data_IF_975974063877
#
_entry.id   IF_975974063877
#
_cell.length_a   1.000
_cell.length_b   1.000
_cell.length_c   1.000
_cell.angle_alpha   90.00
_cell.angle_beta   90.00
_cell.angle_gamma   90.00
#
_symmetry.space_group_name_H-M   'P 1'
#
loop_
_entity.id
_entity.type
_entity.pdbx_description
1 polymer ?
#
# COMPACT_ATOMS: atom_id res chain seq x y z
N UNK A 1 4.01 -43.90 -9.24
CA UNK A 1 4.52 -43.09 -10.11
C UNK A 1 4.65 -42.90 -11.77
N UNK A 2 2.95 -43.28 -12.17
CA UNK A 2 2.93 -43.48 -13.45
C UNK A 2 1.42 -42.68 -13.91
N UNK A 3 1.26 -41.57 -13.14
CA UNK A 3 0.38 -40.86 -14.04
C UNK A 3 0.44 -39.23 -14.42
N UNK A 4 1.93 -39.10 -14.76
CA UNK A 4 2.34 -37.82 -15.55
C UNK A 4 2.51 -38.19 -16.50
N UNK A 5 2.42 -39.18 -17.54
CA UNK A 5 2.69 -39.01 -18.92
C UNK A 5 0.99 -39.18 -19.51
N UNK A 6 0.12 -38.43 -19.55
CA UNK A 6 -1.18 -38.34 -20.36
C UNK A 6 -0.75 -36.80 -21.13
N UNK A 7 -0.20 -37.08 -22.74
CA UNK A 7 0.20 -36.05 -23.17
C UNK A 7 -1.30 -35.26 -23.17
N UNK A 8 -2.18 -34.43 -22.64
CA UNK A 8 -3.50 -33.71 -22.62
C UNK A 8 -2.59 -32.10 -22.72
N UNK A 9 -2.65 -31.27 -23.70
CA UNK A 9 -2.52 -30.50 -24.14
C UNK A 9 -3.19 -29.40 -23.16
N UNK A 10 -2.20 -28.05 -22.54
CA UNK A 10 -2.86 -27.48 -21.58
C UNK A 10 -3.84 -26.50 -22.42
N UNK A 11 -5.09 -25.96 -21.81
CA UNK A 11 -5.95 -25.72 -22.17
C UNK A 11 -5.19 -24.39 -22.52
N UNK A 12 -5.59 -24.05 -23.98
CA UNK A 12 -5.08 -22.37 -24.54
C UNK A 12 -5.74 -21.21 -23.46
N UNK A 13 -4.96 -20.72 -23.34
CA UNK A 13 -5.51 -19.40 -22.73
C UNK A 13 -5.80 -18.35 -23.83
N UNK A 14 -7.28 -18.05 -23.02
CA UNK A 14 -8.20 -17.17 -24.55
C UNK A 14 -8.27 -15.99 -23.35
N UNK A 15 -7.17 -14.66 -24.41
CA UNK A 15 -7.09 -13.60 -23.74
C UNK A 15 -8.65 -12.40 -23.95
N UNK A 16 -9.90 -13.10 -24.01
CA UNK A 16 -11.01 -12.38 -24.22
C UNK A 16 -11.68 -12.90 -22.64
N UNK A 17 -11.51 -14.25 -22.10
CA UNK A 17 -12.01 -14.53 -20.95
C UNK A 17 -12.08 -13.77 -19.95
N UNK A 18 -13.27 -13.10 -19.51
CA UNK A 18 -13.37 -11.96 -18.22
C UNK A 18 -12.72 -13.18 -17.29
N UNK A 19 -12.20 -12.35 -16.02
CA UNK A 19 -11.16 -13.44 -14.73
C UNK A 19 -12.98 -13.58 -14.11
N UNK A 20 -13.12 -14.70 -13.78
CA UNK A 20 -13.68 -15.66 -13.08
C UNK A 20 -13.44 -16.58 -11.55
N UNK A 21 -14.58 -16.66 -10.35
CA UNK A 21 -13.42 -16.87 -9.32
C UNK A 21 -12.82 -18.74 -9.64
N UNK A 22 -13.01 -19.22 -10.50
CA UNK A 22 -12.56 -20.36 -11.51
C UNK A 22 -11.23 -20.00 -11.79
N UNK A 23 -11.04 -19.31 -12.95
CA UNK A 23 -10.07 -18.89 -13.60
C UNK A 23 -8.87 -17.57 -12.99
N UNK A 24 -8.84 -17.69 -11.65
CA UNK A 24 -8.38 -16.82 -11.19
C UNK A 24 -7.31 -17.00 -10.71
N UNK A 25 -5.49 -16.79 -10.70
CA UNK A 25 -4.60 -17.48 -10.37
C UNK A 25 -4.49 -17.44 -8.78
N UNK A 26 -5.18 -16.31 -8.14
CA UNK A 26 -5.19 -16.09 -6.36
C UNK A 26 -6.54 -16.09 -5.96
N UNK A 27 -6.67 -17.47 -5.01
CA UNK A 27 -8.16 -17.23 -4.44
C UNK A 27 -8.25 -15.74 -3.73
N UNK A 28 -7.38 -14.52 -3.91
CA UNK A 28 -7.78 -13.49 -3.17
C UNK A 28 -8.33 -12.80 -4.45
N UNK A 29 -8.22 -13.07 -5.52
CA UNK A 29 -8.90 -12.31 -6.83
C UNK A 29 -10.12 -13.31 -7.33
N UNK A 30 -10.17 -14.82 -7.15
CA UNK A 30 -11.07 -15.59 -6.87
C UNK A 30 -12.23 -15.66 -5.89
N UNK A 31 -11.77 -17.05 -5.17
CA UNK A 31 -12.84 -17.52 -4.16
C UNK A 31 -13.04 -16.43 -3.17
N UNK A 32 -12.01 -15.29 -2.63
CA UNK A 32 -12.16 -14.49 -1.21
C UNK A 32 -12.43 -13.03 -2.09
N UNK A 33 -12.53 -13.16 -2.89
CA UNK A 33 -12.44 -11.20 -3.74
C UNK A 33 -13.57 -10.28 -3.34
N UNK A 34 -14.40 -10.65 -2.83
CA UNK A 34 -15.54 -10.13 -2.47
C UNK A 34 -15.26 -9.94 -0.87
N UNK A 35 -14.53 -11.09 0.37
CA UNK A 35 -14.16 -10.39 1.52
C UNK A 35 -13.10 -9.79 1.48
N UNK A 36 -12.43 -9.53 0.32
CA UNK A 36 -10.71 -8.74 0.22
C UNK A 36 -11.48 -7.53 -0.50
N UNK A 37 -12.79 -6.75 -0.51
CA UNK A 37 -13.33 -5.38 -1.29
C UNK A 37 -12.56 -4.30 -0.48
N UNK A 38 -12.27 -4.42 1.19
CA UNK A 38 -11.75 -2.94 1.56
C UNK A 38 -10.11 -2.89 1.32
N UNK A 39 -9.49 -4.22 1.05
CA UNK A 39 -8.21 -3.89 0.58
C UNK A 39 -7.58 -3.25 -0.70
N UNK A 40 -8.99 -3.32 -1.64
CA UNK A 40 -9.09 -3.21 -3.22
C UNK A 40 -8.44 -1.81 -3.12
N UNK A 41 -8.89 -0.64 -2.58
CA UNK A 41 -8.63 0.96 -2.62
C UNK A 41 -6.99 0.98 -2.51
N UNK A 42 -6.42 0.18 -1.37
CA UNK A 42 -5.08 0.36 -0.72
C UNK A 42 -4.08 -0.41 -1.39
N UNK A 43 -4.42 -1.36 -1.55
CA UNK A 43 -3.60 -2.90 -2.42
C UNK A 43 -3.34 -2.96 -3.72
N UNK A 44 -4.57 -2.68 -4.74
CA UNK A 44 -4.58 -2.64 -5.78
C UNK A 44 -3.47 -1.93 -6.77
N UNK A 45 -2.96 -2.11 -7.40
CA UNK A 45 -2.08 -1.43 -8.88
C UNK A 45 -3.14 -0.03 -9.02
N UNK A 46 -4.26 0.12 -9.07
CA UNK A 46 -4.68 1.31 -8.57
C UNK A 46 -4.35 1.99 -7.38
N UNK A 47 -4.36 1.51 -6.12
CA UNK A 47 -4.20 1.90 -4.79
C UNK A 47 -2.52 2.33 -4.82
N UNK A 48 -1.97 1.09 -5.73
CA UNK A 48 -0.26 1.77 -6.18
C UNK A 48 -0.31 2.97 -6.43
N UNK A 49 -0.39 3.07 -7.79
CA UNK A 49 -0.50 4.54 -8.65
C UNK A 49 -0.88 5.27 -7.69
N UNK A 50 -2.37 5.32 -7.06
CA UNK A 50 -2.50 6.69 -5.94
C UNK A 50 -1.65 7.32 -5.24
N UNK A 51 -0.62 6.03 -4.20
CA UNK A 51 0.12 6.24 -3.24
C UNK A 51 1.69 6.90 -4.35
N UNK A 52 1.40 6.72 -5.99
CA UNK A 52 2.74 7.65 -6.44
C UNK A 52 2.47 8.77 -6.30
N UNK A 53 1.20 9.29 -7.06
CA UNK A 53 0.66 10.47 -7.18
C UNK A 53 0.62 11.40 -5.58
N UNK A 54 0.06 10.43 -4.98
CA UNK A 54 0.25 11.11 -3.40
C UNK A 54 1.63 11.44 -2.64
N UNK A 55 3.34 10.95 -3.24
CA UNK A 55 4.07 10.92 -2.76
C UNK A 55 5.01 11.75 -3.69
N UNK A 56 4.51 12.07 -5.07
CA UNK A 56 4.83 12.88 -6.22
C UNK A 56 4.30 14.48 -5.77
N UNK A 57 2.97 14.28 -5.39
CA UNK A 57 2.22 15.75 -4.92
C UNK A 57 2.82 16.29 -3.94
N UNK A 58 2.94 15.51 -2.77
CA UNK A 58 3.75 15.97 -1.37
C UNK A 58 5.52 16.38 -1.48
N UNK A 59 6.05 15.32 -2.48
CA UNK A 59 7.51 15.85 -2.87
C UNK A 59 7.58 17.14 -3.55
N UNK A 60 6.78 17.69 -4.34
CA UNK A 60 6.26 18.94 -4.91
C UNK A 60 5.78 20.31 -4.53
N UNK A 61 5.55 19.52 -3.28
CA UNK A 61 4.89 20.81 -2.38
C UNK A 61 6.04 21.08 -1.35
N UNK A 62 6.59 20.05 -0.82
CA UNK A 62 7.80 20.63 0.21
C UNK A 62 9.14 20.73 -0.59
N UNK A 63 9.52 20.85 -1.87
CA UNK A 63 9.94 21.47 -2.96
C UNK A 63 9.91 22.92 -2.72
N UNK A 64 8.64 22.83 -2.88
CA UNK A 64 8.08 24.06 -3.10
C UNK A 64 8.36 25.07 -1.49
N UNK A 65 8.00 24.94 -0.34
CA UNK A 65 8.67 24.86 0.92
C UNK A 65 9.88 25.34 1.11
N UNK A 66 10.73 24.23 0.15
CA UNK A 66 12.21 24.60 0.41
C UNK A 66 13.07 25.56 0.30
N UNK A 67 12.65 26.63 -0.20
CA UNK A 67 12.70 28.12 -0.30
C UNK A 67 14.29 28.32 -1.60
N UNK A 68 14.22 27.60 -2.36
CA UNK A 68 14.89 27.47 -3.35
C UNK A 68 14.55 28.49 -4.02
N UNK A 69 15.36 29.52 -4.92
CA UNK A 69 15.14 30.71 -5.72
C UNK A 69 14.70 30.45 -7.07
N UNK A 70 14.96 29.35 -7.55
CA UNK A 70 14.41 28.65 -8.62
C UNK A 70 13.04 28.03 -8.77
N UNK A 71 12.68 27.90 -7.33
CA UNK A 71 10.89 27.17 -7.19
C UNK A 71 10.35 27.90 -6.03
N UNK A 72 9.73 29.20 -6.80
CA UNK A 72 8.34 29.86 -6.03
C UNK A 72 7.55 28.87 -4.89
N UNK A 73 7.43 29.42 -3.59
CA UNK A 73 6.21 28.64 -3.18
C UNK A 73 4.70 28.71 -3.90
N UNK A 74 4.54 27.29 -3.98
CA UNK A 74 2.99 27.31 -4.52
C UNK A 74 2.01 28.45 -3.80
N UNK A 75 1.20 29.10 -4.30
CA UNK A 75 0.00 29.55 -4.09
C UNK A 75 -1.01 28.86 -3.11
N UNK A 76 -1.95 29.07 -2.35
CA UNK A 76 -2.44 28.61 -1.33
C UNK A 76 -3.64 27.60 -2.61
N UNK A 77 -4.14 28.44 -3.89
CA UNK A 77 -5.17 27.98 -4.94
C UNK A 77 -4.35 26.81 -5.56
N UNK A 78 -3.25 26.31 -5.78
CA UNK A 78 -2.45 25.42 -6.66
C UNK A 78 -2.23 24.22 -5.31
N UNK A 79 -1.73 24.27 -4.28
CA UNK A 79 -1.46 23.86 -3.20
C UNK A 79 -3.11 22.87 -3.30
N UNK A 80 -4.19 23.68 -3.03
CA UNK A 80 -5.30 22.80 -2.87
C UNK A 80 -5.86 22.01 -4.14
N UNK A 81 -5.71 22.14 -5.27
CA UNK A 81 -5.81 21.88 -6.41
C UNK A 81 -4.98 20.24 -6.23
N UNK A 82 -3.60 20.44 -5.97
CA UNK A 82 -2.26 19.51 -6.20
C UNK A 82 -3.12 18.15 -5.65
N UNK A 83 -3.55 18.66 -4.22
CA UNK A 83 -4.15 17.96 -2.75
C UNK A 83 -5.18 16.86 -3.41
N UNK A 84 -6.24 18.04 -4.43
CA UNK A 84 -7.46 17.31 -4.60
C UNK A 84 -7.48 16.37 -5.65
N UNK A 85 -5.81 16.12 -6.31
CA UNK A 85 -5.62 15.26 -7.67
C UNK A 85 -5.48 14.09 -6.63
N UNK A 86 -4.76 14.18 -5.62
CA UNK A 86 -4.73 12.84 -4.75
C UNK A 86 -5.78 12.73 -4.11
N UNK A 87 -6.85 13.27 -3.31
CA UNK A 87 -8.21 12.99 -2.50
C UNK A 87 -9.22 12.18 -3.32
N UNK A 88 -9.26 12.84 -4.88
CA UNK A 88 -10.13 12.37 -5.90
C UNK A 88 -9.50 11.52 -6.90
N UNK A 89 -8.54 11.10 -6.81
CA UNK A 89 -7.63 10.16 -7.55
C UNK A 89 -9.02 8.77 -7.70
N UNK A 90 -9.00 8.81 -8.95
CA UNK A 90 -10.01 7.37 -9.46
C UNK A 90 -9.45 6.21 -10.28
N UNK A 91 -10.24 5.01 -10.37
CA UNK A 91 -9.83 4.27 -11.56
C UNK A 91 -9.72 5.00 -13.14
N UNK A 92 -10.34 6.06 -13.44
CA UNK A 92 -10.52 6.54 -14.78
C UNK A 92 -8.54 7.10 -14.64
N UNK A 93 -8.31 7.55 -13.51
CA UNK A 93 -7.13 8.50 -13.16
C UNK A 93 -6.31 7.35 -13.85
N UNK A 94 -6.08 6.50 -13.14
CA UNK A 94 -5.59 4.88 -13.33
C UNK A 94 -5.14 4.26 -14.49
N UNK A 95 -6.68 4.18 -15.27
CA UNK A 95 -6.44 4.05 -16.56
C UNK A 95 -5.36 4.56 -17.53
N UNK A 96 -6.09 6.09 -17.25
CA UNK A 96 -5.20 7.21 -18.05
C UNK A 96 -3.51 6.86 -18.19
N UNK A 97 -3.16 6.88 -16.34
CA UNK A 97 -1.55 6.60 -16.15
C UNK A 97 -1.09 5.12 -17.35
N UNK A 98 -1.96 4.16 -17.42
CA UNK A 98 -1.26 2.94 -17.65
C UNK A 98 -1.63 3.29 -19.24
N UNK A 99 -2.50 3.95 -19.88
CA UNK A 99 -2.73 4.20 -21.07
C UNK A 99 -1.07 5.34 -21.53
N UNK A 100 -0.76 6.11 -21.13
CA UNK A 100 0.91 6.72 -20.93
C UNK A 100 1.84 5.73 -20.98
N UNK A 101 1.98 5.11 -20.00
CA UNK A 101 2.33 3.95 -19.69
C UNK A 101 3.25 2.56 -20.79
N UNK A 102 2.12 2.49 -21.85
CA UNK A 102 1.88 1.93 -23.12
C UNK A 102 2.96 2.40 -23.74
N UNK A 103 3.28 4.02 -23.97
CA UNK A 103 3.84 4.97 -25.03
C UNK A 103 5.85 5.18 -24.14
N UNK A 104 5.41 5.07 -22.56
CA UNK A 104 6.62 5.35 -22.24
C UNK A 104 7.34 4.59 -21.45
N UNK A 105 6.71 2.94 -21.95
CA UNK A 105 7.28 1.49 -21.05
C UNK A 105 7.63 1.84 -19.56
N UNK A 106 7.21 2.68 -18.85
CA UNK A 106 7.94 2.85 -17.57
C UNK A 106 6.50 3.78 -16.95
N UNK A 107 6.50 3.07 -15.75
CA UNK A 107 5.29 2.97 -14.67
C UNK A 107 5.61 4.25 -14.15
N UNK A 108 6.51 4.65 -13.52
CA UNK A 108 6.27 5.42 -12.74
C UNK A 108 6.74 7.49 -13.45
N UNK A 109 7.22 6.95 -14.82
CA UNK A 109 7.07 8.11 -15.96
C UNK A 109 6.09 8.34 -16.32
N UNK A 110 4.97 7.91 -16.24
CA UNK A 110 3.60 7.61 -16.92
C UNK A 110 2.53 8.32 -15.32
N UNK A 111 3.21 8.10 -14.67
CA UNK A 111 2.51 8.67 -13.53
C UNK A 111 3.15 10.38 -13.21
N UNK A 112 4.14 10.48 -13.46
CA UNK A 112 4.97 11.91 -13.49
C UNK A 112 4.30 12.60 -15.31
N UNK A 113 4.31 12.31 -15.99
CA UNK A 113 3.43 12.56 -17.31
C UNK A 113 1.97 12.81 -16.97
N UNK A 114 1.38 11.90 -15.95
CA UNK A 114 -0.01 12.27 -15.84
C UNK A 114 -0.38 13.41 -15.24
N UNK A 115 0.64 13.66 -13.73
CA UNK A 115 0.46 15.09 -13.25
C UNK A 115 0.75 16.22 -13.61
N UNK A 116 1.86 16.46 -14.95
CA UNK A 116 1.88 17.07 -15.89
C UNK A 116 1.02 17.85 -16.60
N UNK A 117 0.43 16.44 -16.91
CA UNK A 117 -0.91 17.19 -18.06
C UNK A 117 -2.20 17.48 -17.34
N UNK A 118 -1.98 17.22 -15.80
CA UNK A 118 -2.92 18.24 -14.98
C UNK A 118 -2.60 19.57 -15.09
N UNK A 119 -1.55 19.76 -15.30
CA UNK A 119 -0.77 21.46 -14.94
C UNK A 119 -1.51 22.28 -16.10
N UNK A 120 -1.98 21.96 -17.34
CA UNK A 120 -2.75 22.58 -18.47
C UNK A 120 -3.44 23.46 -17.68
N UNK A 121 -3.54 24.92 -18.46
CA UNK A 121 -3.99 26.15 -18.04
C UNK A 121 -3.77 26.86 -16.78
N UNK A 122 -2.94 25.95 -16.43
CA UNK A 122 -2.50 26.68 -14.87
C UNK A 122 -1.12 26.85 -15.11
N UNK A 123 -0.79 28.53 -15.43
CA UNK A 123 0.36 29.03 -15.29
C UNK A 123 1.36 29.20 -14.49
N UNK A 124 1.14 29.28 -12.98
CA UNK A 124 1.96 28.67 -12.02
C UNK A 124 2.39 26.92 -11.99
N UNK A 125 1.41 26.24 -12.28
CA UNK A 125 1.92 24.68 -12.00
C UNK A 125 2.59 24.39 -13.02
N UNK A 126 2.21 25.27 -14.57
CA UNK A 126 3.27 24.65 -15.88
C UNK A 126 4.83 24.93 -15.93
N UNK A 127 4.88 26.23 -14.72
CA UNK A 127 6.57 26.62 -14.35
C UNK A 127 6.84 26.23 -13.56
N UNK A 128 5.84 25.62 -12.50
CA UNK A 128 5.90 24.57 -11.56
C UNK A 128 6.75 22.54 -12.18
N UNK A 129 6.67 22.82 -13.13
CA UNK A 129 5.76 21.18 -13.99
C UNK A 129 7.58 20.32 -13.87
N UNK A 130 8.52 20.92 -14.43
CA UNK A 130 10.44 20.60 -14.04
C UNK A 130 10.60 20.19 -12.74
N UNK A 131 9.94 20.52 -11.50
CA UNK A 131 9.86 20.10 -10.44
C UNK A 131 8.89 18.78 -10.04
N UNK A 132 8.50 18.32 -10.66
CA UNK A 132 7.69 16.86 -10.56
C UNK A 132 8.70 15.99 -10.92
N UNK A 133 8.68 14.70 -10.13
CA UNK A 133 9.70 13.94 -9.86
C UNK A 133 11.31 14.32 -9.66
N UNK A 134 11.68 16.01 -9.18
CA UNK A 134 12.32 16.43 -9.06
C UNK A 134 13.71 15.40 -8.55
N UNK A 135 15.01 15.95 -8.59
CA UNK A 135 16.23 14.75 -8.02
C UNK A 135 15.98 13.29 -7.40
N UNK A 136 14.41 13.06 -7.87
CA UNK A 136 13.93 11.27 -7.49
C UNK A 136 14.54 10.47 -8.29
N UNK A 137 14.92 9.32 -7.61
CA UNK A 137 14.47 8.20 -8.71
C UNK A 137 13.45 7.35 -8.45
N UNK A 138 12.86 6.91 -9.37
CA UNK A 138 11.81 5.83 -9.43
C UNK A 138 11.59 5.08 -8.06
N UNK A 139 12.55 4.65 -7.43
CA UNK A 139 12.74 3.45 -6.35
C UNK A 139 12.05 4.78 -4.66
N UNK A 140 12.37 5.53 -5.27
CA UNK A 140 12.27 6.30 -4.02
C UNK A 140 10.43 7.27 -3.83
N UNK A 141 9.92 7.12 -5.17
CA UNK A 141 8.56 6.96 -5.22
C UNK A 141 7.89 5.42 -5.02
N UNK A 142 8.69 4.79 -5.65
CA UNK A 142 8.39 3.16 -5.25
C UNK A 142 8.07 2.62 -3.78
N UNK A 143 9.07 2.63 -2.68
CA UNK A 143 9.11 2.14 -1.71
C UNK A 143 8.73 2.98 -0.69
N UNK A 144 8.48 4.48 -0.98
CA UNK A 144 7.69 5.45 -0.16
C UNK A 144 6.17 4.98 -0.34
N UNK A 145 5.82 4.62 -1.33
CA UNK A 145 4.17 4.22 -2.15
C UNK A 145 3.81 2.84 -1.56
N UNK A 146 4.84 1.71 -1.41
CA UNK A 146 4.63 0.78 -1.01
C UNK A 146 4.57 1.06 0.92
N UNK A 147 5.05 1.56 1.46
CA UNK A 147 5.19 1.83 2.94
C UNK A 147 4.14 2.11 3.29
N UNK A 148 3.54 3.08 2.50
CA UNK A 148 2.06 4.31 2.76
C UNK A 148 0.75 2.69 2.21
N UNK A 149 0.90 2.03 0.96
CA UNK A 149 0.03 1.20 0.93
C UNK A 149 0.08 0.10 2.28
N UNK A 150 0.91 -0.25 2.43
CA UNK A 150 1.45 -1.32 4.02
C UNK A 150 0.80 -0.53 5.21
N UNK A 151 0.88 0.73 5.30
CA UNK A 151 0.79 1.01 6.57
C UNK A 151 -1.10 1.15 6.72
N UNK A 152 -1.50 1.98 5.13
CA UNK A 152 -2.94 1.61 5.22
C UNK A 152 -3.85 0.46 5.51
N UNK A 153 -3.02 -0.66 4.72
CA UNK A 153 -3.69 -1.96 4.78
C UNK A 153 -3.81 -2.51 6.01
N UNK A 154 -2.67 -2.26 6.98
CA UNK A 154 -2.52 -2.72 8.56
C UNK A 154 -3.52 -2.07 9.10
N UNK A 155 -3.16 -0.66 9.27
CA UNK A 155 -4.11 0.36 10.06
C UNK A 155 -5.59 -0.05 9.67
N UNK A 156 -5.92 0.23 8.44
CA UNK A 156 -7.44 0.71 8.10
C UNK A 156 -8.41 -1.03 8.17
N UNK A 157 -7.55 -2.04 7.89
CA UNK A 157 -8.47 -2.98 7.34
C UNK A 157 -7.54 -4.29 8.15
N UNK A 158 -6.64 -4.75 8.48
CA UNK A 158 -5.94 -5.84 9.21
C UNK A 158 -5.88 -5.95 10.68
N UNK A 159 -5.73 -4.42 11.28
CA UNK A 159 -6.17 -4.43 12.69
C UNK A 159 -7.00 -4.36 13.24
N UNK A 160 -8.16 -3.69 12.38
CA UNK A 160 -9.83 -3.77 12.74
C UNK A 160 -10.47 -5.15 12.65
N UNK A 161 -9.74 -5.96 11.71
CA UNK A 161 -10.44 -7.06 11.55
C UNK A 161 -9.67 -8.16 12.45
N UNK A 162 -8.81 -8.09 13.04
CA UNK A 162 -8.03 -8.92 13.98
C UNK A 162 -9.13 -8.56 15.30
N UNK A 163 -9.07 -7.14 15.89
CA UNK A 163 -10.14 -6.88 16.66
C UNK A 163 -10.95 -7.07 17.11
N UNK A 164 -11.80 -7.27 15.81
CA UNK A 164 -13.15 -8.03 15.42
C UNK A 164 -13.18 -9.52 16.46
N UNK A 165 -11.98 -10.00 15.73
CA UNK A 165 -12.04 -11.37 16.38
C UNK A 165 -11.47 -11.61 17.78
N UNK A 166 -10.89 -10.68 18.42
CA UNK A 166 -10.40 -10.62 19.82
C UNK A 166 -11.53 -10.55 20.46
N UNK A 167 -12.39 -9.62 19.80
CA UNK A 167 -13.93 -9.11 20.87
C UNK A 167 -14.34 -10.55 20.71
N UNK A 168 -14.69 -10.65 20.13
CA UNK A 168 -15.57 -12.48 19.75
C UNK A 168 -14.69 -13.24 20.73
N UNK A 169 -13.60 -13.27 20.58
CA UNK A 169 -13.07 -14.55 21.36
C UNK A 169 -12.70 -14.27 23.13
N UNK A 170 -12.74 -12.81 23.39
CA UNK A 170 -13.17 -12.20 24.63
C UNK A 170 -14.33 -12.45 25.27
N UNK A 171 -15.34 -12.09 24.78
CA UNK A 171 -16.76 -12.69 24.77
C UNK A 171 -16.91 -14.22 25.37
N UNK A 172 -16.46 -15.08 24.33
CA UNK A 172 -16.51 -16.47 24.33
C UNK A 172 -15.71 -16.60 25.52
N UNK A 173 -14.44 -16.25 25.80
CA UNK A 173 -13.53 -16.71 26.84
C UNK A 173 -14.55 -16.58 27.99
N UNK A 174 -15.23 -15.30 28.55
CA UNK A 174 -16.13 -14.90 28.96
C UNK A 174 -17.44 -16.15 29.78
N UNK A 175 -18.02 -15.81 28.52
CA UNK A 175 -19.02 -16.77 28.75
C UNK A 175 -19.21 -18.65 28.79
N UNK A 176 -18.03 -18.67 28.69
CA UNK A 176 -17.52 -20.09 28.73
C UNK A 176 -16.50 -20.35 30.26
N UNK A 177 -16.34 -19.51 30.86
CA UNK A 177 -15.52 -19.73 31.96
C UNK A 177 -15.79 -20.05 33.36
N UNK A 178 -17.24 -20.91 33.42
CA UNK A 178 -17.27 -21.91 34.13
C UNK A 178 -17.60 -23.05 33.66
N UNK A 179 -17.25 -23.10 32.30
CA UNK A 179 -17.92 -24.46 31.74
C UNK A 179 -16.33 -25.35 31.76
N UNK A 180 -16.37 -26.58 32.57
CA UNK A 180 -15.31 -27.45 32.87
C UNK A 180 -15.06 -28.66 31.32
N UNK A 181 -13.24 -28.43 31.74
CA UNK A 181 -13.37 -29.63 30.70
C UNK A 181 -11.70 -30.45 30.84
N UNK A 182 -11.80 -31.40 30.72
CA UNK A 182 -10.12 -31.58 30.91
C UNK A 182 -9.26 -31.55 29.88
N UNK A 183 -8.31 -31.04 29.89
CA UNK A 183 -6.75 -31.01 29.45
C UNK A 183 -6.18 -32.06 28.80
N UNK A 184 -5.38 -31.62 27.93
CA UNK A 184 -5.10 -33.16 26.92
C UNK A 184 -3.51 -33.03 27.27
N UNK A 185 -2.43 -33.85 27.63
CA UNK A 185 -1.33 -34.24 27.04
C UNK A 185 -1.22 -35.43 26.30
N UNK A 186 -0.29 -35.20 25.48
CA UNK A 186 0.34 -36.62 24.70
C UNK A 186 -0.79 -37.63 24.40
N UNK A 187 -2.26 -36.94 23.97
CA UNK A 187 -3.37 -37.84 23.47
C UNK A 187 -4.21 -38.19 24.45
N UNK A 188 -3.80 -38.47 25.84
CA UNK A 188 -4.62 -38.47 26.92
C UNK A 188 -5.26 -37.28 28.10
N UNK A 189 -6.25 -38.39 28.85
CA UNK A 189 -6.43 -36.66 29.75
C UNK A 189 -5.29 -36.45 30.82
N UNK A 190 -5.63 -35.04 30.79
CA UNK A 190 -4.78 -34.73 31.68
C UNK A 190 -5.03 -33.39 33.37
N UNK A 191 -4.99 -32.10 33.35
CA UNK A 191 -5.31 -31.37 34.63
C UNK A 191 -6.87 -30.98 33.62
N UNK A 192 -7.91 -30.96 34.95
CA UNK A 192 -9.33 -29.96 34.67
C UNK A 192 -8.59 -29.01 34.65
N UNK A 193 -9.90 -27.82 34.06
CA UNK A 193 -9.71 -26.76 33.40
C UNK A 193 -10.81 -25.94 32.79
N UNK A 194 -11.09 -25.39 32.17
CA UNK A 194 -12.19 -24.60 31.92
C UNK A 194 -12.41 -24.40 30.10
N UNK A 195 -13.04 -24.02 29.77
CA UNK A 195 -13.43 -24.16 28.12
C UNK A 195 -13.27 -22.30 28.24
N UNK A 196 -13.64 -21.42 28.83
CA UNK A 196 -13.11 -19.89 28.48
C UNK A 196 -11.63 -19.81 29.06
N UNK A 197 -11.17 -20.34 30.01
CA UNK A 197 -9.70 -19.96 30.14
C UNK A 197 -8.85 -20.77 29.08
N UNK A 198 -9.20 -21.83 28.44
CA UNK A 198 -8.30 -22.27 27.39
C UNK A 198 -8.26 -20.71 26.01
N UNK A 199 -9.38 -20.67 26.06
CA UNK A 199 -9.98 -19.25 24.85
C UNK A 199 -9.13 -18.06 25.19
N UNK A 200 -9.53 -18.10 26.80
CA UNK A 200 -8.17 -16.94 27.17
C UNK A 200 -7.09 -16.92 27.00
N UNK A 201 -6.20 -18.01 26.87
CA UNK A 201 -4.61 -17.98 26.72
C UNK A 201 -4.79 -17.62 24.95
N UNK A 202 -5.30 -18.12 23.91
CA UNK A 202 -5.63 -17.61 22.70
C UNK A 202 -5.82 -16.64 22.59
N UNK A 203 -6.57 -15.57 23.30
CA UNK A 203 -7.00 -14.31 23.10
C UNK A 203 -5.29 -13.54 23.66
N UNK A 204 -4.73 -14.01 24.68
CA UNK A 204 -3.91 -13.12 25.41
C UNK A 204 -2.43 -13.32 24.10
N UNK A 205 -2.36 -14.06 23.96
CA UNK A 205 -1.16 -14.58 22.82
C UNK A 205 -1.46 -13.46 21.08
N UNK A 206 -2.79 -13.92 20.97
CA UNK A 206 -3.50 -12.84 19.90
C UNK A 206 -3.19 -11.36 20.02
N UNK A 207 -3.41 -10.88 20.94
CA UNK A 207 -3.58 -9.91 21.75
C UNK A 207 -1.65 -9.30 21.60
N UNK A 208 -1.12 -10.00 21.69
CA UNK A 208 0.36 -9.46 21.84
C UNK A 208 1.08 -10.06 20.57
N UNK A 209 0.83 -10.76 19.46
CA UNK A 209 0.73 -10.93 18.16
C UNK A 209 0.38 -9.48 17.62
N UNK A 210 -0.93 -8.76 17.80
CA UNK A 210 -1.60 -7.53 17.15
C UNK A 210 -0.85 -6.63 17.67
N UNK A 211 -0.54 -6.64 19.33
CA UNK A 211 0.62 -5.54 19.74
C UNK A 211 2.13 -5.34 18.66
N UNK A 212 2.67 -6.14 18.67
CA UNK A 212 3.70 -6.41 17.79
C UNK A 212 3.71 -5.81 16.23
N UNK A 213 2.30 -6.60 15.53
CA UNK A 213 2.40 -5.57 14.06
C UNK A 213 1.89 -4.14 13.97
N UNK A 214 1.19 -3.82 15.36
CA UNK A 214 1.34 -2.66 15.38
C UNK A 214 2.17 -1.47 15.72
N UNK A 215 2.68 -2.20 16.51
CA UNK A 215 4.59 -1.32 16.72
C UNK A 215 5.38 -1.63 15.76
N UNK A 216 4.93 -2.00 14.24
CA UNK A 216 5.97 -2.24 13.86
C UNK A 216 5.84 -0.77 12.99
N UNK A 217 7.66 0.00 13.15
CA UNK A 217 8.09 1.03 12.36
C UNK A 217 8.19 0.63 10.33
N UNK A 218 7.19 1.37 9.91
CA UNK A 218 6.98 0.73 8.45
C UNK A 218 8.14 2.40 8.27
N UNK A 219 9.46 1.63 7.01
CA UNK A 219 10.05 2.49 7.22
C UNK A 219 10.11 2.75 5.18
N UNK A 220 10.74 4.02 5.29
CA UNK A 220 10.78 3.93 3.68
C UNK A 220 11.87 5.27 3.07
N UNK A 221 12.48 5.40 1.88
CA UNK A 221 13.69 6.59 1.75
C UNK A 221 13.49 7.29 0.40
N UNK A 222 13.94 8.42 0.38
CA UNK A 222 13.90 9.67 -0.46
C UNK A 222 15.07 10.15 -0.61
N UNK A 223 16.29 9.26 -1.06
CA UNK A 223 17.88 9.55 -1.24
C UNK A 223 18.57 9.16 -2.41
N UNK A 224 17.45 9.24 -3.59
CA UNK A 224 18.17 9.13 -5.25
C UNK A 224 18.05 7.05 -4.99
N UNK A 225 19.22 7.32 -6.19
CA UNK A 225 19.29 5.80 -6.52
C UNK A 225 19.86 4.82 -5.70
N UNK A 226 21.13 5.42 -5.56
CA UNK A 226 21.60 4.88 -4.60
C UNK A 226 22.18 5.40 -3.12
N UNK A 227 21.57 6.48 -2.47
CA UNK A 227 21.01 6.50 -1.43
C UNK A 227 21.95 7.65 -1.25
N UNK A 228 22.80 8.23 -1.91
CA UNK A 228 23.64 8.83 -1.53
C UNK A 228 23.45 10.69 -1.61
N UNK A 229 21.98 11.10 -2.40
CA UNK A 229 21.32 12.49 -2.64
C UNK A 229 21.76 12.90 -3.84
N UNK A 230 22.91 12.28 -4.84
CA UNK A 230 24.04 12.57 -5.83
C UNK A 230 22.81 13.61 -6.64
N UNK A 231 21.93 13.66 -6.81
CA UNK A 231 21.14 14.16 -8.20
C UNK A 231 20.79 15.53 -7.25
N UNK A 232 20.22 15.58 -6.00
CA UNK A 232 19.74 16.28 -5.37
C UNK A 232 21.24 17.86 -4.88
N UNK A 233 22.40 16.76 -4.80
CA UNK A 233 23.26 17.70 -3.74
C UNK A 233 24.01 18.21 -5.43
N UNK A 234 23.54 17.90 -7.05
CA UNK A 234 24.45 18.33 -7.67
C UNK A 234 23.19 19.26 -8.23
N UNK A 235 22.06 20.02 -7.85
CA UNK A 235 21.17 20.69 -7.73
C UNK A 235 21.47 21.86 -6.47
N UNK A 236 21.53 21.27 -5.42
CA UNK A 236 21.06 22.31 -4.20
C UNK A 236 22.86 21.72 -3.14
N UNK A 237 23.59 22.01 -3.18
CA UNK A 237 25.09 21.16 -2.48
C UNK A 237 24.87 21.66 -1.16
N UNK A 238 24.59 22.21 -0.98
CA UNK A 238 24.99 23.33 0.50
C UNK A 238 23.32 22.91 1.49
N UNK A 239 22.41 22.26 0.77
CA UNK A 239 20.92 22.29 1.22
C UNK A 239 21.07 20.44 2.21
N UNK A 240 20.30 21.06 3.23
CA UNK A 240 20.11 19.90 4.19
C UNK A 240 19.32 18.64 3.62
N UNK A 241 19.87 17.94 2.83
CA UNK A 241 18.59 16.94 2.06
C UNK A 241 18.66 16.15 2.95
N UNK A 242 19.14 15.84 4.11
CA UNK A 242 18.80 14.58 5.13
C UNK A 242 17.86 14.93 5.90
N UNK A 243 17.81 16.27 6.43
CA UNK A 243 16.98 16.52 7.20
C UNK A 243 15.42 16.80 6.48
N UNK A 244 15.74 16.97 4.98
CA UNK A 244 14.43 17.34 4.29
C UNK A 244 13.88 15.98 3.84
N UNK A 245 14.28 14.83 3.77
CA UNK A 245 13.59 13.58 3.43
C UNK A 245 13.32 12.92 4.04
#
# INVERSE_FOLDING_TARGET
>A
AALWCSGATPPTYNPGMSLTPTSALSPLDGRYAAKLAPLRPLMSEQGYMHRRVQVEVAWLIALSDAGFAEFKPLSPGARTYLLGLVKHFSEADALAIKEIEKTTNHDVKAVEYWIKSKFEARPELELASEFVHFACTSEDINNTSHALQLRAGRDLVLLPALDRILLKLREMAHNLADVPMLSRTHGQTASPTTVGKEIANVVVRLQTACDRIAAVKILAKMNGAVGNYNAHLAAWPDFDWEAFA
#
